data_IF_592988184724
#
_entry.id   IF_592988184724
#
_cell.length_a   1.000
_cell.length_b   1.000
_cell.length_c   1.000
_cell.angle_alpha   90.00
_cell.angle_beta   90.00
_cell.angle_gamma   90.00
#
_symmetry.space_group_name_H-M   'P 1'
#
loop_
_entity.id
_entity.type
_entity.pdbx_description
1 polymer ?
#
# COMPACT_ATOMS: atom_id res chain seq x y z
N UNK A 1 -19.78 18.15 -15.23
CA UNK A 1 -19.30 16.82 -14.31
C UNK A 1 -20.03 17.01 -12.77
N UNK A 2 -20.76 16.02 -12.68
CA UNK A 2 -21.07 16.14 -11.15
C UNK A 2 -19.74 15.82 -9.89
N UNK A 3 -20.39 16.51 -9.12
CA UNK A 3 -19.17 16.53 -8.10
C UNK A 3 -19.10 15.19 -7.41
N UNK A 4 -17.79 14.72 -7.50
CA UNK A 4 -17.44 13.37 -6.74
C UNK A 4 -18.29 13.10 -5.71
N UNK A 5 -18.36 14.07 -4.71
CA UNK A 5 -19.03 13.58 -3.64
C UNK A 5 -20.83 13.11 -3.97
N UNK A 6 -21.12 13.60 -4.73
CA UNK A 6 -23.13 13.48 -5.47
C UNK A 6 -22.49 12.28 -6.30
N UNK A 7 -21.88 11.97 -6.69
CA UNK A 7 -21.91 10.13 -7.46
C UNK A 7 -21.52 8.96 -6.84
N UNK A 8 -20.48 9.49 -5.29
CA UNK A 8 -20.01 8.84 -4.71
C UNK A 8 -21.54 8.33 -3.69
N UNK A 9 -22.35 9.36 -3.11
CA UNK A 9 -23.00 8.73 -2.39
C UNK A 9 -24.21 8.91 -3.23
N UNK A 10 -24.59 8.63 -4.09
CA UNK A 10 -26.00 8.46 -4.77
C UNK A 10 -26.60 7.24 -4.58
N UNK A 11 -27.53 6.84 -4.62
CA UNK A 11 -28.08 5.49 -4.29
C UNK A 11 -27.61 4.29 -5.31
N UNK A 12 -27.62 3.13 -4.88
CA UNK A 12 -27.27 2.29 -5.82
C UNK A 12 -25.54 2.35 -6.64
N UNK A 13 -25.07 3.86 -5.88
CA UNK A 13 -23.55 3.35 -6.32
C UNK A 13 -22.78 2.46 -5.51
N UNK A 14 -21.78 1.50 -6.24
CA UNK A 14 -20.42 0.66 -5.90
C UNK A 14 -19.63 1.29 -6.24
N UNK A 15 -18.09 1.03 -5.31
CA UNK A 15 -17.19 1.11 -5.25
C UNK A 15 -16.07 0.30 -5.30
N UNK A 16 -15.46 0.14 -6.31
CA UNK A 16 -14.50 -0.94 -6.57
C UNK A 16 -12.90 -0.27 -6.80
N UNK A 17 -11.87 -0.58 -5.58
CA UNK A 17 -10.84 -0.20 -6.11
C UNK A 17 -9.79 -0.97 -7.16
N UNK A 18 -9.08 -0.02 -8.24
CA UNK A 18 -8.40 -0.32 -8.94
C UNK A 18 -6.99 -0.01 -8.20
N UNK A 19 -5.53 -1.02 -8.25
CA UNK A 19 -4.81 -0.25 -7.94
C UNK A 19 -3.92 0.08 -8.74
N UNK A 20 -2.93 1.07 -8.42
CA UNK A 20 -2.09 1.59 -9.54
C UNK A 20 -0.68 1.22 -9.81
N UNK A 21 0.42 1.80 -10.50
CA UNK A 21 1.57 1.37 -10.30
C UNK A 21 2.15 3.20 -10.69
N UNK A 22 2.55 3.83 -10.18
CA UNK A 22 2.85 3.84 -8.67
C UNK A 22 1.51 3.61 -8.02
N UNK A 23 1.89 2.97 -6.49
CA UNK A 23 0.75 3.15 -5.51
C UNK A 23 -0.78 4.27 -5.83
N UNK A 24 -0.09 5.48 -5.38
CA UNK A 24 -0.93 6.90 -5.76
C UNK A 24 -1.62 7.07 -7.29
N UNK A 25 -1.30 6.30 -7.80
CA UNK A 25 -2.27 6.67 -9.22
C UNK A 25 -3.38 5.55 -9.35
N UNK A 26 -3.51 4.52 -7.96
CA UNK A 26 -4.97 4.02 -7.96
C UNK A 26 -5.78 4.86 -7.41
N UNK A 27 -7.14 4.45 -8.03
CA UNK A 27 -8.30 5.08 -8.49
C UNK A 27 -9.39 4.03 -7.90
N UNK A 28 -10.74 4.80 -7.71
CA UNK A 28 -12.04 4.24 -7.18
C UNK A 28 -12.73 4.40 -8.11
N UNK A 29 -12.85 3.18 -8.63
CA UNK A 29 -14.12 3.03 -9.98
C UNK A 29 -15.25 3.35 -9.09
N UNK A 30 -16.05 3.93 -9.45
CA UNK A 30 -17.68 3.69 -9.13
C UNK A 30 -18.27 3.63 -9.89
N UNK A 31 -19.40 2.32 -10.12
CA UNK A 31 -20.48 1.70 -11.14
C UNK A 31 -21.86 1.39 -10.37
N UNK A 32 -22.77 1.41 -11.00
CA UNK A 32 -23.98 1.00 -10.38
C UNK A 32 -24.50 -0.53 -11.64
N UNK A 33 -25.65 -1.58 -11.02
CA UNK A 33 -25.58 -2.64 -11.51
C UNK A 33 -26.70 -2.10 -12.19
N UNK A 34 -27.76 -1.29 -12.09
CA UNK A 34 -29.11 -1.41 -12.51
C UNK A 34 -29.17 -0.18 -13.77
N UNK A 35 -28.49 0.74 -13.21
CA UNK A 35 -28.71 1.96 -13.91
C UNK A 35 -27.66 2.56 -14.32
N UNK A 36 -26.93 3.05 -15.21
CA UNK A 36 -25.62 3.55 -15.62
C UNK A 36 -25.98 4.74 -15.64
N UNK A 37 -25.62 6.16 -14.78
CA UNK A 37 -25.50 7.53 -15.02
C UNK A 37 -24.57 7.71 -16.06
N UNK A 38 -25.02 8.68 -16.95
CA UNK A 38 -24.23 9.30 -18.49
C UNK A 38 -23.26 9.65 -18.00
N UNK A 39 -22.58 9.95 -16.70
CA UNK A 39 -21.36 10.46 -16.39
C UNK A 39 -20.32 9.31 -16.28
N UNK A 40 -20.98 8.02 -16.79
CA UNK A 40 -19.96 6.95 -16.45
C UNK A 40 -19.66 6.34 -17.78
N UNK A 41 -18.36 6.85 -18.61
CA UNK A 41 -17.67 7.02 -19.77
C UNK A 41 -16.85 5.53 -19.92
N UNK A 42 -16.21 5.20 -18.68
CA UNK A 42 -15.09 4.66 -19.42
C UNK A 42 -15.68 2.76 -19.01
N UNK A 43 -15.11 2.17 -19.16
CA UNK A 43 -15.06 0.64 -18.99
C UNK A 43 -14.56 -0.30 -17.90
N UNK A 44 -14.90 -1.13 -17.15
CA UNK A 44 -14.14 -1.85 -16.28
C UNK A 44 -14.61 -3.52 -16.47
N UNK A 45 -13.77 -4.16 -16.22
CA UNK A 45 -14.37 -5.65 -16.16
C UNK A 45 -14.36 -6.03 -15.02
N UNK A 46 -15.73 -6.24 -14.64
CA UNK A 46 -16.09 -6.55 -13.08
C UNK A 46 -16.40 -7.98 -13.15
N UNK A 47 -16.36 -8.71 -12.14
CA UNK A 47 -17.08 -9.68 -11.92
C UNK A 47 -18.41 -9.49 -10.93
N UNK A 48 -19.31 -9.21 -11.80
CA UNK A 48 -20.76 -9.25 -11.22
C UNK A 48 -22.06 -10.55 -10.97
N UNK A 49 -22.80 -10.48 -10.10
CA UNK A 49 -24.23 -11.45 -9.65
C UNK A 49 -24.50 -11.42 -11.00
N UNK A 50 -25.28 -12.31 -11.87
CA UNK A 50 -26.62 -12.17 -12.98
C UNK A 50 -27.45 -13.48 -12.42
N UNK A 51 -28.93 -13.40 -11.88
CA UNK A 51 -29.57 -14.37 -11.37
C UNK A 51 -28.75 -14.91 -10.31
N UNK A 52 -28.59 -16.45 -10.64
CA UNK A 52 -27.90 -17.01 -9.52
C UNK A 52 -26.40 -17.91 -9.64
N UNK A 53 -26.07 -16.82 -10.28
CA UNK A 53 -24.14 -17.13 -11.17
C UNK A 53 -23.84 -15.78 -11.00
N UNK A 54 -22.41 -15.79 -11.25
CA UNK A 54 -21.55 -15.12 -11.81
C UNK A 54 -21.25 -14.78 -13.00
N UNK A 55 -20.88 -13.33 -13.12
CA UNK A 55 -20.61 -13.23 -14.42
C UNK A 55 -19.64 -11.97 -14.69
N UNK A 56 -18.40 -12.47 -15.52
CA UNK A 56 -18.14 -11.39 -15.74
C UNK A 56 -18.18 -10.55 -17.28
N UNK A 57 -18.39 -9.13 -16.79
CA UNK A 57 -19.10 -8.00 -17.26
C UNK A 57 -18.30 -6.74 -17.87
N UNK A 58 -18.31 -6.07 -18.78
CA UNK A 58 -17.56 -4.58 -18.93
C UNK A 58 -18.72 -3.62 -18.35
N UNK A 59 -18.56 -2.87 -17.30
CA UNK A 59 -19.31 -2.50 -16.95
C UNK A 59 -18.73 -0.62 -16.78
N UNK A 60 -19.55 -0.46 -16.97
CA UNK A 60 -19.76 1.57 -17.30
C UNK A 60 -19.23 2.12 -15.73
N UNK A 61 -18.08 2.87 -15.72
CA UNK A 61 -17.34 3.47 -14.67
C UNK A 61 -16.81 4.62 -14.35
N UNK A 62 -17.27 5.06 -13.79
CA UNK A 62 -16.01 6.48 -13.46
C UNK A 62 -15.32 6.31 -12.80
N UNK A 63 -13.99 6.69 -13.17
CA UNK A 63 -12.46 6.01 -12.05
C UNK A 63 -12.70 8.12 -11.15
N UNK A 64 -12.41 7.56 -9.87
CA UNK A 64 -11.63 8.89 -8.99
C UNK A 64 -10.39 8.58 -8.30
N UNK A 65 -9.82 9.74 -8.72
CA UNK A 65 -8.49 9.55 -8.07
C UNK A 65 -8.40 9.89 -6.37
N UNK A 66 -7.73 8.82 -6.04
CA UNK A 66 -7.80 8.96 -4.00
C UNK A 66 -7.61 10.36 -3.52
N UNK A 67 -6.94 10.92 -4.12
CA UNK A 67 -6.67 12.46 -3.37
C UNK A 67 -7.71 13.17 -3.42
N UNK A 68 -8.52 13.09 -4.61
CA UNK A 68 -9.92 13.57 -4.92
C UNK A 68 -11.26 13.43 -3.90
N UNK A 69 -11.16 11.88 -3.23
CA UNK A 69 -12.25 11.22 -2.81
C UNK A 69 -11.81 11.05 -1.14
N UNK A 70 -10.54 11.13 -0.72
CA UNK A 70 -10.48 11.03 0.97
C UNK A 70 -11.36 11.54 1.65
N UNK A 71 -11.61 12.93 1.89
CA UNK A 71 -12.33 14.08 2.42
C UNK A 71 -14.09 13.53 2.10
N UNK A 72 -14.22 13.10 1.09
CA UNK A 72 -15.60 12.18 1.05
C UNK A 72 -15.93 11.29 1.21
N UNK A 73 -14.81 10.12 1.51
CA UNK A 73 -14.73 9.08 2.16
C UNK A 73 -14.60 8.79 4.05
N UNK A 74 -13.94 9.89 4.56
CA UNK A 74 -13.85 10.51 6.02
C UNK A 74 -15.08 10.68 6.09
N UNK A 75 -15.71 11.33 5.76
CA UNK A 75 -17.07 12.05 5.48
C UNK A 75 -18.25 11.18 5.66
N UNK A 76 -18.41 9.46 5.32
CA UNK A 76 -19.16 8.68 5.14
C UNK A 76 -19.78 8.36 6.59
N UNK A 77 -20.92 8.58 7.43
CA UNK A 77 -20.94 7.42 8.44
C UNK A 77 -20.75 6.40 8.29
N UNK A 78 -20.76 5.78 9.52
CA UNK A 78 -20.37 4.31 9.94
C UNK A 78 -21.87 3.82 9.50
N UNK A 79 -23.12 5.04 10.58
CA UNK A 79 -24.43 4.16 10.97
C UNK A 79 -25.37 5.13 9.66
N UNK A 80 -24.73 5.66 8.25
CA UNK A 80 -25.71 5.57 7.51
C UNK A 80 -26.67 4.54 7.46
N UNK A 81 -28.15 4.58 7.38
CA UNK A 81 -29.26 3.94 7.08
C UNK A 81 -29.17 2.73 6.04
N UNK A 82 -30.23 2.24 6.00
CA UNK A 82 -30.36 1.69 4.43
C UNK A 82 -30.68 1.90 3.24
N UNK A 83 -30.91 3.17 3.21
CA UNK A 83 -30.60 4.33 2.11
C UNK A 83 -29.42 5.14 1.83
N UNK A 84 -28.08 5.03 2.69
CA UNK A 84 -27.36 5.35 2.86
C UNK A 84 -26.79 5.00 1.96
N UNK A 85 -25.10 5.62 1.83
CA UNK A 85 -24.05 4.51 1.03
C UNK A 85 -23.97 3.03 0.79
N UNK A 86 -23.64 2.76 -0.37
CA UNK A 86 -23.17 1.40 -0.73
C UNK A 86 -22.36 0.54 0.75
N UNK A 87 -22.61 -0.89 0.74
CA UNK A 87 -21.75 -1.81 1.60
C UNK A 87 -20.39 -1.39 0.89
N UNK A 88 -20.26 -1.32 -0.22
CA UNK A 88 -18.46 -1.37 -0.70
C UNK A 88 -18.08 0.34 -0.49
N UNK A 89 -19.04 1.31 -0.74
CA UNK A 89 -18.27 2.71 -0.42
C UNK A 89 -18.06 2.36 1.27
N UNK A 90 -18.66 2.04 1.61
CA UNK A 90 -18.42 2.36 3.68
C UNK A 90 -17.50 1.29 3.54
N UNK A 91 -17.46 0.22 3.22
CA UNK A 91 -15.37 -0.60 3.17
C UNK A 91 -14.80 -0.19 2.94
N UNK A 92 -14.54 0.91 1.68
CA UNK A 92 -13.76 1.80 1.62
C UNK A 92 -13.35 3.17 2.63
N UNK A 93 -14.35 3.38 2.69
CA UNK A 93 -14.33 5.08 3.69
C UNK A 93 -14.02 4.25 5.48
N UNK A 94 -13.94 2.84 5.60
CA UNK A 94 -13.42 2.52 7.15
C UNK A 94 -12.00 1.90 6.46
N UNK A 95 -11.80 1.93 5.27
CA UNK A 95 -10.26 1.35 4.81
C UNK A 95 -9.73 2.82 4.92
N UNK A 96 -9.84 3.56 4.99
CA UNK A 96 -8.94 4.98 4.60
C UNK A 96 -9.32 5.78 5.84
N UNK A 97 -9.85 5.69 6.68
CA UNK A 97 -9.99 6.06 8.12
C UNK A 97 -8.77 5.30 9.02
N UNK A 98 -8.90 3.83 8.68
CA UNK A 98 -7.70 2.77 9.34
C UNK A 98 -6.05 3.26 8.80
N UNK A 99 -6.42 3.79 7.17
CA UNK A 99 -5.09 4.36 6.69
C UNK A 99 -4.51 5.94 7.41
N UNK A 100 -5.66 6.18 7.53
CA UNK A 100 -5.30 7.72 8.10
C UNK A 100 -4.58 7.87 9.43
N UNK A 101 -5.83 6.86 10.15
CA UNK A 101 -5.74 6.70 11.56
C UNK A 101 -3.38 6.30 11.73
N UNK A 102 -3.30 5.24 10.85
CA UNK A 102 -2.02 4.98 11.29
C UNK A 102 -0.42 5.87 10.59
N UNK A 103 -1.30 7.08 9.30
CA UNK A 103 -0.61 8.14 9.34
C UNK A 103 -0.62 8.77 10.32
N UNK A 104 -1.56 9.10 11.17
CA UNK A 104 -1.66 10.19 11.88
C UNK A 104 -0.54 9.90 13.40
N UNK A 105 -0.47 8.44 13.85
CA UNK A 105 0.33 7.38 14.47
C UNK A 105 1.68 7.83 14.05
N UNK A 106 2.34 8.38 12.83
CA UNK A 106 3.33 8.60 11.92
C UNK A 106 3.94 7.16 11.90
N UNK A 107 2.80 6.28 11.49
CA UNK A 107 3.33 5.01 10.58
C UNK A 107 3.59 4.84 9.13
N UNK A 108 4.48 5.91 8.88
CA UNK A 108 5.17 5.52 7.43
C UNK A 108 6.28 5.97 7.05
N UNK A 109 6.69 5.27 5.87
CA UNK A 109 8.09 5.30 5.80
C UNK A 109 8.26 5.46 3.89
N UNK A 110 9.08 6.04 3.64
CA UNK A 110 9.64 6.26 2.14
C UNK A 110 10.59 5.55 1.85
N UNK A 111 10.21 4.80 0.88
CA UNK A 111 10.76 3.56 0.37
C UNK A 111 10.66 3.15 -1.26
N UNK A 112 11.05 2.36 -1.41
CA UNK A 112 11.69 2.20 -2.86
C UNK A 112 10.89 0.96 -3.34
N UNK A 113 9.73 0.69 -4.21
CA UNK A 113 9.06 -0.04 -4.67
C UNK A 113 10.13 -1.50 -5.29
N UNK A 114 9.57 -2.30 -6.12
CA UNK A 114 10.11 -3.65 -6.43
C UNK A 114 10.74 -2.62 -8.41
N UNK A 115 10.32 -2.05 -8.98
CA UNK A 115 10.37 -1.48 -10.20
C UNK A 115 11.25 -0.11 -9.91
N UNK A 116 11.74 -0.34 -8.64
CA UNK A 116 13.26 0.83 -8.64
C UNK A 116 12.26 2.28 -8.37
N UNK A 117 11.14 2.59 -7.99
CA UNK A 117 10.45 3.61 -8.22
C UNK A 117 10.22 4.21 -6.74
N UNK A 118 10.02 5.53 -6.60
CA UNK A 118 9.40 6.59 -5.36
C UNK A 118 7.87 5.90 -5.00
N UNK A 119 7.78 5.40 -3.35
CA UNK A 119 6.71 5.21 -2.80
C UNK A 119 6.74 5.89 -1.66
N UNK A 120 5.51 5.92 -1.34
CA UNK A 120 5.34 5.54 0.35
C UNK A 120 4.22 4.85 0.67
N UNK A 121 4.93 3.87 1.99
CA UNK A 121 4.40 2.88 2.40
C UNK A 121 3.86 3.14 4.09
N UNK A 122 2.22 2.60 4.45
CA UNK A 122 2.43 2.54 6.00
C UNK A 122 3.08 1.33 6.37
N UNK A 123 3.70 1.91 7.57
CA UNK A 123 4.36 0.34 8.69
C UNK A 123 5.35 1.20 9.36
N UNK A 124 6.37 0.51 10.35
CA UNK A 124 5.25 -0.62 10.75
C UNK A 124 4.97 -1.21 11.05
N UNK A 125 3.92 -1.88 10.91
CA UNK A 125 2.42 -2.25 11.93
C UNK A 125 3.21 -3.17 13.09
N UNK A 126 1.96 -2.99 14.11
CA UNK A 126 1.95 -3.68 15.43
C UNK A 126 0.64 -5.03 14.99
N UNK A 127 0.86 -5.75 16.03
CA UNK A 127 -0.23 -6.87 15.76
C UNK A 127 -1.65 -6.33 15.54
N UNK A 128 -1.82 -5.01 16.30
CA UNK A 128 -3.16 -4.55 16.38
C UNK A 128 -3.22 -3.52 15.06
N UNK A 129 -2.80 -3.59 14.43
CA UNK A 129 -2.59 -2.77 12.77
C UNK A 129 -3.07 -3.91 12.12
N UNK A 130 -2.26 -5.54 12.15
CA UNK A 130 -2.38 -6.32 11.37
C UNK A 130 -3.72 -7.27 11.66
N UNK A 131 -4.17 -7.12 13.02
CA UNK A 131 -5.55 -7.22 12.94
C UNK A 131 -7.01 -6.54 12.62
N UNK A 132 -6.75 -5.50 12.70
CA UNK A 132 -7.47 -3.98 12.16
C UNK A 132 -7.33 -4.43 10.46
N UNK A 133 -6.46 -4.68 10.22
CA UNK A 133 -6.18 -4.92 8.45
C UNK A 133 -7.12 -5.90 8.04
N UNK A 134 -6.72 -7.02 8.38
CA UNK A 134 -7.55 -7.74 8.26
C UNK A 134 -9.27 -8.28 9.07
N UNK A 135 -9.36 -7.73 9.31
CA UNK A 135 -11.13 -7.79 9.58
C UNK A 135 -11.71 -6.37 8.51
N UNK A 136 -10.96 -5.25 8.17
CA UNK A 136 -11.46 -5.01 6.97
C UNK A 136 -11.27 -5.62 5.89
N UNK A 137 -10.24 -6.17 5.60
CA UNK A 137 -10.12 -7.11 4.26
C UNK A 137 -11.55 -8.29 4.62
N UNK A 138 -11.61 -8.46 5.79
CA UNK A 138 -12.63 -10.15 6.13
C UNK A 138 -14.30 -9.59 5.84
N UNK A 139 -14.57 -7.81 6.09
CA UNK A 139 -15.68 -7.04 5.45
C UNK A 139 -15.86 -6.66 4.62
N UNK A 140 -15.23 -6.65 3.65
CA UNK A 140 -14.83 -6.70 2.53
C UNK A 140 -15.97 -7.31 1.43
N UNK A 141 -17.19 -6.44 0.66
CA UNK A 141 -17.96 -6.66 0.60
C UNK A 141 -17.76 -7.04 -1.44
N UNK A 142 -18.43 -8.25 -1.96
CA UNK A 142 -18.00 -8.43 -3.21
C UNK A 142 -17.78 -7.68 -4.47
N UNK A 143 -18.55 -6.69 -3.98
CA UNK A 143 -18.99 -5.31 -4.89
C UNK A 143 -16.91 -4.29 -4.57
N UNK A 144 -16.74 -4.81 -4.00
CA UNK A 144 -15.70 -3.07 -3.12
C UNK A 144 -14.12 -4.27 -3.98
N UNK A 145 -13.97 -5.69 -4.35
CA UNK A 145 -13.18 -5.92 -4.77
C UNK A 145 -13.79 -7.13 -6.39
N UNK A 146 -14.68 -6.37 -7.20
CA UNK A 146 -15.22 -6.67 -8.63
C UNK A 146 -14.08 -6.98 -9.39
N UNK A 147 -13.29 -6.48 -9.49
CA UNK A 147 -11.91 -6.57 -10.79
C UNK A 147 -11.82 -7.98 -11.27
N UNK A 148 -12.07 -8.11 -12.31
CA UNK A 148 -12.13 -9.55 -12.90
C UNK A 148 -10.19 -9.43 -12.94
N UNK A 149 -9.80 -11.04 -12.64
CA UNK A 149 -8.14 -10.66 -13.00
C UNK A 149 -8.38 -11.73 -14.74
N UNK A 150 -7.28 -10.95 -15.99
CA UNK A 150 -7.51 -11.40 -16.92
C UNK A 150 -7.20 -12.70 -17.32
N UNK A 151 -7.44 -13.17 -18.35
CA UNK A 151 -6.90 -14.00 -18.54
C UNK A 151 -7.30 -15.49 -17.63
N UNK A 152 -8.02 -15.45 -16.87
CA UNK A 152 -7.87 -16.55 -15.63
C UNK A 152 -9.19 -17.57 -16.34
N UNK A 153 -8.62 -19.08 -15.55
CA UNK A 153 -10.01 -19.96 -15.55
C UNK A 153 -9.78 -21.10 -14.88
N UNK A 154 -10.28 -21.24 -13.52
CA UNK A 154 -11.92 -20.53 -13.41
C UNK A 154 -11.49 -18.65 -13.55
N UNK A 155 -12.79 -17.74 -13.46
CA UNK A 155 -12.48 -17.17 -13.32
C UNK A 155 -12.26 -16.39 -11.56
N UNK A 156 -11.45 -15.67 -11.56
CA UNK A 156 -11.04 -14.91 -10.43
C UNK A 156 -11.35 -13.61 -10.34
N UNK A 157 -11.39 -13.24 -8.97
CA UNK A 157 -11.57 -11.61 -8.56
C UNK A 157 -9.71 -11.35 -7.79
N UNK A 158 -10.16 -10.05 -7.38
CA UNK A 158 -8.81 -9.13 -6.71
C UNK A 158 -8.59 -10.17 -5.03
N UNK A 159 -7.87 -10.62 -4.72
CA UNK A 159 -7.58 -11.07 -3.35
C UNK A 159 -8.14 -9.65 -2.50
N UNK A 160 -9.17 -10.37 -1.29
CA UNK A 160 -9.31 -8.83 -0.61
C UNK A 160 -8.50 -8.26 0.25
N UNK A 161 -7.78 -9.43 0.71
CA UNK A 161 -6.21 -9.12 1.57
C UNK A 161 -5.43 -8.05 1.09
N UNK A 162 -5.01 -8.54 0.01
CA UNK A 162 -4.36 -8.02 -1.04
C UNK A 162 -4.68 -6.46 -1.55
N UNK A 163 -5.63 -6.62 -2.12
CA UNK A 163 -6.71 -5.36 -1.81
C UNK A 163 -6.99 -3.97 -1.21
N UNK A 164 -6.90 -4.64 -0.28
CA UNK A 164 -6.76 -3.72 1.45
C UNK A 164 -5.22 -3.13 1.39
N UNK A 165 -4.43 -3.90 1.53
CA UNK A 165 -2.85 -3.49 1.24
C UNK A 165 -2.52 -2.54 0.34
N UNK A 166 -3.11 -2.61 -1.13
CA UNK A 166 -2.84 -2.23 -1.81
C UNK A 166 -3.59 -0.88 -1.63
N UNK A 167 -3.99 -0.76 -1.42
CA UNK A 167 -5.44 0.45 -1.04
C UNK A 167 -4.81 1.28 -0.05
N UNK A 168 -4.42 0.99 0.56
CA UNK A 168 -3.21 1.42 1.96
C UNK A 168 -2.40 1.78 1.71
N UNK A 169 -1.20 1.22 0.85
CA UNK A 169 -0.22 1.91 0.48
C UNK A 169 -0.71 3.01 -0.55
N UNK A 170 -1.98 3.14 -1.46
CA UNK A 170 -2.29 4.24 -2.48
C UNK A 170 -2.48 5.17 -1.76
N UNK A 171 -3.47 5.16 -0.24
CA UNK A 171 -3.81 6.12 0.38
C UNK A 171 -2.34 7.31 1.22
N UNK A 172 -1.65 6.20 1.43
CA UNK A 172 -0.26 6.89 1.99
C UNK A 172 0.49 7.50 0.92
N UNK A 173 0.44 7.13 -0.50
CA UNK A 173 1.69 7.64 -1.12
C UNK A 173 0.52 8.96 -2.08
N UNK A 174 -0.51 9.23 -1.61
CA UNK A 174 -1.35 10.07 -2.19
C UNK A 174 -1.36 11.23 -1.36
N UNK A 175 -1.52 10.68 0.19
CA UNK A 175 -1.73 11.97 1.08
C UNK A 175 -0.17 12.55 1.39
N UNK A 176 0.56 11.76 1.55
CA UNK A 176 2.04 12.50 2.22
C UNK A 176 2.79 13.22 0.94
N UNK A 177 2.93 13.68 -0.03
CA UNK A 177 3.33 13.83 -1.43
C UNK A 177 2.84 15.31 -1.10
N UNK A 178 3.07 16.19 -0.30
CA UNK A 178 3.18 17.77 0.07
C UNK A 178 4.22 18.17 -0.35
N UNK A 179 4.46 19.88 -0.05
CA UNK A 179 6.17 20.20 -0.20
C UNK A 179 7.01 20.17 0.69
N UNK A 180 6.65 19.62 1.60
CA UNK A 180 7.37 19.27 3.03
C UNK A 180 7.70 17.85 2.76
N UNK A 181 7.35 16.82 2.16
CA UNK A 181 7.81 15.50 1.65
C UNK A 181 9.23 14.86 1.99
N UNK A 182 10.16 15.68 0.92
CA UNK A 182 11.30 16.03 0.96
C UNK A 182 12.62 16.50 2.13
N UNK A 183 11.52 16.80 3.02
CA UNK A 183 12.29 17.07 4.15
C UNK A 183 11.90 16.09 5.03
N UNK A 184 11.15 15.57 5.49
CA UNK A 184 11.04 14.14 5.88
C UNK A 184 11.45 12.86 5.11
N UNK A 185 11.71 12.79 3.57
CA UNK A 185 12.01 11.57 3.05
C UNK A 185 13.47 11.63 2.46
N UNK A 186 14.38 13.02 2.92
CA UNK A 186 15.63 13.24 2.27
C UNK A 186 15.87 13.81 1.02
N UNK A 187 14.95 13.14 -0.24
CA UNK A 187 14.84 13.25 -1.88
C UNK A 187 13.52 14.03 -1.96
N UNK A 188 13.32 14.98 -3.09
CA UNK A 188 12.61 15.54 -3.99
C UNK A 188 11.42 14.37 -4.37
N UNK A 189 12.03 13.35 -4.33
CA UNK A 189 10.86 12.48 -4.98
C UNK A 189 10.32 11.91 -4.26
N UNK A 190 10.15 11.85 -3.47
CA UNK A 190 8.93 11.77 -2.57
C UNK A 190 7.59 12.87 -2.47
N UNK A 191 8.24 14.15 -3.00
CA UNK A 191 7.19 15.15 -3.44
C UNK A 191 6.23 14.90 -4.43
N UNK A 192 6.70 13.96 -5.30
CA UNK A 192 6.35 13.99 -7.36
C UNK A 192 5.18 13.67 -7.25
N UNK A 193 4.44 14.28 -7.55
CA UNK A 193 2.67 13.41 -8.11
C UNK A 193 3.43 12.09 -9.22
N UNK A 194 4.71 12.63 -10.32
CA UNK A 194 4.62 11.48 -11.54
C UNK A 194 5.33 10.91 -11.13
N UNK A 195 5.74 9.57 -11.49
CA UNK A 195 6.56 8.34 -11.01
C UNK A 195 8.27 8.97 -11.37
N UNK A 196 9.16 8.47 -10.43
CA UNK A 196 10.55 8.57 -10.23
C UNK A 196 10.90 7.91 -10.43
N UNK A 197 12.22 7.31 -11.15
CA UNK A 197 13.17 6.27 -10.70
C UNK A 197 13.97 6.78 -10.14
N UNK A 198 14.20 5.79 -8.90
CA UNK A 198 15.45 6.10 -8.06
C UNK A 198 16.28 5.16 -7.75
N UNK A 199 16.03 4.12 -8.11
CA UNK A 199 17.45 2.84 -8.45
C UNK A 199 16.91 1.94 -9.62
N UNK A 200 17.64 0.92 -10.85
CA UNK A 200 17.60 0.02 -11.55
C UNK A 200 16.44 -0.44 -10.75
N UNK A 201 15.11 -1.42 -12.57
CA UNK A 201 14.68 -2.48 -11.73
C UNK A 201 15.69 -3.54 -11.01
N UNK A 202 15.06 -4.28 -10.42
CA UNK A 202 15.79 -5.50 -9.50
C UNK A 202 14.94 -6.61 -10.97
N UNK A 203 15.47 -7.16 -11.50
CA UNK A 203 15.69 -8.55 -12.20
C UNK A 203 15.54 -9.88 -11.32
N UNK A 204 13.68 -10.35 -10.90
CA UNK A 204 13.16 -11.04 -9.90
C UNK A 204 12.83 -11.13 -8.89
N UNK A 205 12.49 -9.94 -8.30
CA UNK A 205 12.47 -9.77 -6.73
C UNK A 205 11.24 -10.42 -5.99
N UNK A 206 11.49 -11.48 -5.57
CA UNK A 206 10.87 -11.88 -3.89
C UNK A 206 11.18 -10.68 -2.83
N UNK A 207 10.34 -10.25 -2.54
CA UNK A 207 10.56 -8.68 -1.79
C UNK A 207 11.25 -8.75 -0.48
N UNK A 208 12.59 -7.73 -0.83
CA UNK A 208 13.16 -7.52 0.43
C UNK A 208 13.88 -5.88 -0.13
N UNK A 209 13.69 -4.97 -0.77
CA UNK A 209 14.09 -3.92 -0.88
C UNK A 209 14.02 -2.10 0.44
N UNK A 210 14.37 -2.70 1.39
CA UNK A 210 14.30 -1.62 2.23
C UNK A 210 16.04 -1.50 2.03
N UNK A 211 16.00 -0.24 1.61
CA UNK A 211 17.32 0.86 1.42
C UNK A 211 18.11 0.67 2.80
N UNK A 212 18.82 0.24 2.45
CA UNK A 212 20.27 0.32 3.54
C UNK A 212 20.31 1.97 4.36
N UNK A 213 21.04 1.73 5.71
CA UNK A 213 20.53 2.16 6.86
C UNK A 213 20.89 3.95 6.74
N UNK A 214 20.80 4.73 5.48
CA UNK A 214 21.36 5.83 5.72
C UNK A 214 20.51 6.77 4.99
N UNK A 215 18.75 5.93 4.81
CA UNK A 215 17.40 7.08 4.86
C UNK A 215 16.61 6.28 6.47
N UNK A 216 17.36 5.83 7.35
CA UNK A 216 16.14 5.35 8.68
C UNK A 216 17.42 6.50 9.40
N UNK A 217 17.86 6.94 9.19
CA UNK A 217 18.38 8.13 10.31
C UNK A 217 18.00 9.13 10.37
N UNK A 218 16.92 9.53 9.73
CA UNK A 218 15.80 10.57 9.89
C UNK A 218 14.83 10.02 11.12
N UNK A 219 15.11 10.02 12.77
CA UNK A 219 14.68 9.96 13.47
C UNK A 219 13.97 10.22 14.14
N UNK A 220 12.92 10.20 13.89
CA UNK A 220 11.89 10.45 15.41
C UNK A 220 11.78 9.53 16.11
N UNK A 221 12.91 10.36 17.51
CA UNK A 221 12.64 9.86 19.00
C UNK A 221 12.11 8.58 19.14
N UNK A 222 13.26 7.64 18.98
CA UNK A 222 13.62 6.32 19.42
C UNK A 222 14.80 5.55 19.18
N UNK A 223 15.54 5.57 20.85
CA UNK A 223 16.78 5.16 20.21
C UNK A 223 16.77 3.04 19.72
N UNK A 224 17.50 2.80 18.90
CA UNK A 224 17.21 1.53 18.21
C UNK A 224 18.08 0.65 19.18
N UNK A 225 17.00 0.11 20.29
CA UNK A 225 17.65 -1.27 20.78
C UNK A 225 17.69 -2.46 19.97
N UNK A 226 18.58 -3.61 19.46
CA UNK A 226 18.42 -4.08 18.93
C UNK A 226 17.26 -5.36 19.09
N UNK A 227 16.96 -5.66 20.44
CA UNK A 227 15.90 -6.77 20.67
C UNK A 227 14.78 -5.90 20.43
N UNK A 228 14.58 -4.63 20.03
CA UNK A 228 13.15 -3.84 19.61
C UNK A 228 12.95 -3.95 18.19
N UNK A 229 14.21 -4.38 17.42
CA UNK A 229 14.05 -4.67 16.06
C UNK A 229 13.80 -5.95 15.51
N UNK A 230 14.31 -6.77 16.51
CA UNK A 230 14.13 -8.35 16.52
C UNK A 230 12.93 -9.00 16.68
N UNK A 231 12.09 -8.05 17.72
CA UNK A 231 10.63 -8.13 18.26
C UNK A 231 9.68 -7.77 16.92
N UNK A 232 10.01 -6.73 16.58
CA UNK A 232 9.26 -5.99 14.88
C UNK A 232 9.44 -7.04 14.03
N UNK A 233 9.97 -7.76 13.26
CA UNK A 233 10.72 -8.22 12.55
C UNK A 233 10.22 -9.88 12.92
N UNK A 234 9.96 -10.40 13.69
CA UNK A 234 9.41 -11.44 14.14
C UNK A 234 7.82 -11.35 14.38
N UNK A 235 7.09 -10.75 14.59
CA UNK A 235 5.69 -10.15 14.09
C UNK A 235 5.09 -10.87 12.96
N UNK A 236 6.18 -10.43 11.99
CA UNK A 236 6.10 -10.39 10.43
C UNK A 236 5.65 -12.10 9.89
N UNK A 237 6.38 -12.61 10.69
CA UNK A 237 6.62 -14.38 9.98
C UNK A 237 5.03 -15.06 10.42
N UNK A 238 4.17 -14.77 9.46
CA UNK A 238 2.71 -15.56 9.70
C UNK A 238 2.29 -15.49 8.00
N UNK A 239 3.57 -16.28 7.22
CA UNK A 239 3.51 -16.89 5.76
C UNK A 239 4.34 -18.09 5.96
N UNK A 240 4.05 -19.50 5.77
CA UNK A 240 4.64 -20.54 5.99
C UNK A 240 5.87 -20.66 4.46
N UNK A 241 6.91 -20.10 4.93
CA UNK A 241 8.34 -19.72 4.92
C UNK A 241 9.38 -20.32 5.75
N UNK A 242 9.59 -21.49 5.09
CA UNK A 242 10.74 -21.80 6.76
C UNK A 242 12.02 -21.78 6.14
N UNK A 243 12.46 -20.53 6.66
CA UNK A 243 14.19 -19.72 6.43
C UNK A 243 14.92 -20.24 7.17
N UNK A 244 15.52 -21.05 6.54
CA UNK A 244 16.53 -21.68 7.80
C UNK A 244 17.90 -20.44 7.28
N UNK A 245 18.05 -19.72 8.04
CA UNK A 245 19.30 -18.85 7.79
C UNK A 245 21.07 -19.90 8.82
N UNK A 246 21.56 -19.76 7.88
CA UNK A 246 22.75 -20.61 8.26
C UNK A 246 23.86 -19.31 8.13
N UNK A 247 24.35 -18.45 9.13
CA UNK A 247 25.41 -17.96 9.25
C UNK A 247 26.57 -18.33 9.50
N UNK A 248 27.53 -18.39 8.27
CA UNK A 248 28.63 -18.83 8.44
C UNK A 248 29.78 -17.48 8.37
N UNK A 249 30.66 -17.69 9.66
CA UNK A 249 31.65 -16.35 9.93
C UNK A 249 32.27 -16.46 9.19
N UNK A 250 32.58 -14.97 8.58
CA UNK A 250 33.79 -14.84 7.57
C UNK A 250 34.91 -15.16 8.68
N UNK A 251 36.37 -16.17 7.59
CA UNK A 251 37.37 -15.92 8.32
C UNK A 251 38.18 -14.88 8.38
N UNK A 252 38.80 -14.47 9.69
CA UNK A 252 39.71 -12.91 9.73
C UNK A 252 40.58 -13.50 9.26
N UNK A 253 40.66 -12.88 7.66
CA UNK A 253 42.40 -12.49 7.11
C UNK A 253 43.23 -12.14 8.00
N UNK A 254 44.29 -12.85 8.48
CA UNK A 254 45.61 -12.59 9.06
C UNK A 254 46.46 -11.35 8.72
N UNK A 255 46.19 -9.95 9.22
CA UNK A 255 47.09 -9.14 8.95
C UNK A 255 48.67 -9.47 8.67
N UNK A 256 49.44 -9.41 7.87
CA UNK A 256 51.16 -9.60 7.19
C UNK A 256 51.22 -8.51 7.79
N UNK A 257 51.96 -8.87 9.37
CA UNK A 257 53.07 -8.22 10.35
C UNK A 257 54.00 -8.29 9.34
N UNK A 258 54.60 -7.14 8.73
CA UNK A 258 55.60 -6.09 8.25
C UNK A 258 55.62 -5.10 8.93
N UNK A 259 56.41 -4.80 10.15
CA UNK A 259 57.02 -3.29 10.76
C UNK A 259 58.59 -4.00 10.77
N UNK A 260 59.36 -3.01 9.78
CA UNK A 260 60.74 -2.66 9.46
C UNK A 260 61.14 -1.78 10.72
N UNK A 261 61.90 -2.80 11.81
CA UNK A 261 62.45 -1.10 12.53
C UNK A 261 63.81 -1.17 12.34
N UNK A 262 64.67 -0.43 11.75
CA UNK A 262 66.31 -0.18 11.55
C UNK A 262 66.61 0.27 13.01
N UNK A 263 67.26 0.12 13.28
CA UNK A 263 68.95 0.85 14.57
C UNK A 263 68.51 1.57 14.80
N UNK A 264 69.19 1.33 16.58
CA UNK A 264 70.02 2.30 16.97
C UNK A 264 70.85 1.41 17.95
N UNK A 265 72.03 2.09 18.28
CA UNK A 265 73.73 1.99 18.40
C UNK A 265 73.65 1.79 19.80
N UNK A 266 75.05 1.20 20.52
CA UNK A 266 75.64 1.65 21.79
C UNK A 266 75.30 0.41 22.80
N UNK A 267 76.53 -0.22 23.06
CA UNK A 267 77.69 -0.72 24.05
C UNK A 267 78.25 -1.97 23.49
#
# INVERSE_FOLDING_TARGET
>A
MAPVRSLLLAPGTEATFVPGRPARSGRLALWQQVRTPESFTETLDLVVPSGASVRQRAVPVTYVDLRDVLDDLVAVAPTDGPDGPSASVRAWAAATRGALHLIARGRLVPTIDDDGIDAWRLGPFDPEDHHARDALADALPPAAHATALAATAPRRMADRRWLVARFWDAVADAYVRTASAPVAAGHEAFAATERVALAPPQPGGVGSGVLGPDLAAATWGGTADVPAWLRATSASADSDLTLALRLEAAPVGSRDDEHDEAAHDEA
#
